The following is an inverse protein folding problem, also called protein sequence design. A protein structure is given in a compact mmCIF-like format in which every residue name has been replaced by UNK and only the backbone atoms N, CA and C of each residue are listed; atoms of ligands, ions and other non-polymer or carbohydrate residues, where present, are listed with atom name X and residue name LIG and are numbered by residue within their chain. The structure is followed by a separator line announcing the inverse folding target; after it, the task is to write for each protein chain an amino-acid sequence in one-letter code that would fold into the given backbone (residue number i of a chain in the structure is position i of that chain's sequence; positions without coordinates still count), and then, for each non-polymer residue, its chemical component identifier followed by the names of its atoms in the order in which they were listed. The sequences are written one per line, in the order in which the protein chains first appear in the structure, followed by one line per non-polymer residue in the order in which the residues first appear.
data_IF_274455327264
#
_entry.id   IF_274455327264
#
_cell.length_a   1.000
_cell.length_b   1.000
_cell.length_c   1.000
_cell.angle_alpha   90.00
_cell.angle_beta   90.00
_cell.angle_gamma   90.00
#
_symmetry.space_group_name_H-M   'P 1'
#
loop_
_entity.id
_entity.type
_entity.pdbx_description
1 polymer ?
#
# COMPACT_ATOMS: atom_id res chain seq x y z
N UNK A 1 -57.60 -12.01 -42.82
CA UNK A 1 -58.87 -12.10 -42.16
C UNK A 1 -58.14 -12.50 -40.80
N UNK A 2 -57.39 -12.47 -39.96
CA UNK A 2 -57.62 -13.18 -38.57
C UNK A 2 -58.74 -12.88 -37.51
N UNK A 3 -59.46 -14.30 -37.69
CA UNK A 3 -60.51 -13.59 -36.69
C UNK A 3 -60.17 -13.30 -35.20
N UNK A 4 -61.57 -12.88 -34.51
CA UNK A 4 -61.35 -12.00 -33.26
C UNK A 4 -60.76 -13.18 -31.96
N UNK A 5 -60.51 -14.51 -32.70
CA UNK A 5 -60.13 -15.13 -31.29
C UNK A 5 -58.85 -15.58 -31.36
N UNK A 6 -58.22 -15.24 -32.91
CA UNK A 6 -56.50 -15.55 -32.83
C UNK A 6 -55.67 -14.11 -31.92
N UNK A 7 -56.44 -13.28 -31.81
CA UNK A 7 -56.05 -11.76 -31.27
C UNK A 7 -56.08 -11.97 -29.56
N UNK A 8 -56.42 -13.30 -28.93
CA UNK A 8 -56.23 -13.23 -27.29
C UNK A 8 -55.19 -14.35 -27.29
N UNK A 9 -55.22 -15.65 -27.96
CA UNK A 9 -53.72 -16.77 -28.42
C UNK A 9 -52.41 -15.60 -28.08
N UNK A 10 -52.48 -14.62 -29.07
CA UNK A 10 -51.33 -14.07 -29.79
C UNK A 10 -50.84 -12.74 -28.35
N UNK A 11 -51.72 -12.75 -27.61
CA UNK A 11 -51.22 -11.52 -26.70
C UNK A 11 -50.56 -12.67 -25.10
N UNK A 12 -51.25 -13.55 -25.19
CA UNK A 12 -50.77 -14.51 -23.96
C UNK A 12 -49.66 -15.35 -24.50
N UNK A 13 -49.31 -15.82 -25.47
CA UNK A 13 -48.10 -16.20 -25.60
C UNK A 13 -47.11 -15.31 -24.96
N UNK A 14 -47.04 -14.09 -25.88
CA UNK A 14 -46.24 -12.93 -26.22
C UNK A 14 -45.95 -12.62 -24.29
N UNK A 15 -46.98 -12.84 -23.03
CA UNK A 15 -46.63 -12.36 -22.16
C UNK A 15 -46.22 -13.00 -20.97
N UNK A 16 -46.82 -14.13 -22.05
CA UNK A 16 -45.50 -15.74 -21.06
C UNK A 16 -44.23 -15.78 -21.70
N UNK A 17 -43.82 -14.87 -22.49
CA UNK A 17 -42.46 -14.86 -22.57
C UNK A 17 -41.72 -13.77 -22.79
N UNK A 18 -42.62 -12.42 -21.91
CA UNK A 18 -42.20 -11.39 -21.20
C UNK A 18 -42.06 -11.72 -19.63
N UNK A 19 -42.71 -12.83 -19.25
CA UNK A 19 -42.40 -13.09 -17.42
C UNK A 19 -40.97 -14.03 -18.01
N UNK A 20 -40.49 -14.67 -18.58
CA UNK A 20 -39.37 -15.54 -18.82
C UNK A 20 -37.87 -14.80 -18.61
N UNK A 21 -37.53 -13.44 -18.82
CA UNK A 21 -36.41 -12.63 -17.98
C UNK A 21 -36.78 -13.20 -17.20
N UNK A 22 -35.90 -14.48 -16.42
CA UNK A 22 -34.71 -14.56 -15.42
C UNK A 22 -34.21 -13.01 -15.62
N UNK A 23 -33.86 -12.44 -14.96
CA UNK A 23 -32.56 -11.55 -14.90
C UNK A 23 -31.87 -12.54 -14.86
N UNK A 24 -30.69 -12.91 -15.75
CA UNK A 24 -29.93 -13.67 -15.34
C UNK A 24 -28.98 -12.54 -14.16
N UNK A 25 -28.45 -13.52 -13.39
CA UNK A 25 -28.04 -13.06 -11.88
C UNK A 25 -26.12 -13.03 -12.81
N UNK A 26 -25.28 -12.36 -11.61
CA UNK A 26 -23.90 -11.62 -11.99
C UNK A 26 -24.41 -10.44 -12.22
N UNK A 27 -24.45 -9.59 -10.93
CA UNK A 27 -23.76 -8.48 -10.98
C UNK A 27 -22.71 -9.13 -9.56
N UNK A 28 -21.18 -9.51 -10.12
CA UNK A 28 -20.34 -9.94 -9.43
C UNK A 28 -19.52 -8.73 -8.64
N UNK A 29 -18.87 -9.11 -7.59
CA UNK A 29 -18.26 -7.62 -7.06
C UNK A 29 -16.91 -8.62 -7.34
N UNK A 30 -16.19 -7.91 -8.27
CA UNK A 30 -14.93 -8.25 -8.55
C UNK A 30 -13.44 -6.91 -7.90
N UNK A 31 -13.06 -7.87 -7.02
CA UNK A 31 -11.76 -6.80 -6.95
C UNK A 31 -10.83 -7.33 -8.36
N UNK A 32 -10.75 -6.02 -8.50
CA UNK A 32 -10.05 -5.93 -9.83
C UNK A 32 -8.64 -6.12 -9.48
N UNK A 33 -7.64 -6.86 -10.57
CA UNK A 33 -6.21 -6.55 -10.50
C UNK A 33 -5.61 -5.12 -10.59
N UNK A 34 -4.37 -5.01 -9.80
CA UNK A 34 -3.17 -4.08 -9.38
C UNK A 34 -2.26 -4.51 -8.80
N UNK A 35 -2.05 -3.11 -7.92
CA UNK A 35 -0.58 -3.77 -6.87
C UNK A 35 -1.13 -3.28 -5.60
N UNK A 36 -0.50 -3.61 -5.08
CA UNK A 36 -0.55 -3.09 -3.11
C UNK A 36 0.50 -2.59 -2.58
N UNK A 37 1.23 -1.47 -2.42
CA UNK A 37 1.84 -1.02 -1.86
C UNK A 37 2.33 -0.60 -0.99
N UNK A 38 3.25 -1.71 -0.19
CA UNK A 38 3.24 -1.65 1.17
C UNK A 38 4.93 -1.14 1.64
N UNK A 39 4.66 -0.81 2.92
CA UNK A 39 6.00 -0.59 4.01
C UNK A 39 6.67 -1.41 4.40
N UNK A 40 7.42 -2.05 5.04
CA UNK A 40 8.13 -2.85 5.71
C UNK A 40 7.82 -2.57 7.53
N UNK A 41 7.33 -2.72 8.39
CA UNK A 41 7.28 -2.82 9.59
C UNK A 41 8.67 -3.33 10.68
N UNK A 42 8.44 -2.68 11.96
CA UNK A 42 9.41 -3.66 12.58
C UNK A 42 9.19 -4.99 12.87
N UNK A 43 9.90 -5.66 13.23
CA UNK A 43 9.71 -7.65 13.30
C UNK A 43 10.15 -8.29 12.20
N UNK A 44 10.25 -7.43 11.04
CA UNK A 44 10.72 -8.38 9.50
C UNK A 44 12.74 -8.70 9.94
N UNK A 45 12.72 -10.22 9.81
CA UNK A 45 14.18 -10.69 9.47
C UNK A 45 13.81 -11.58 8.89
N UNK A 46 15.10 -11.86 8.39
CA UNK A 46 15.66 -13.27 7.49
C UNK A 46 16.82 -13.95 8.44
N UNK A 47 16.63 -15.32 8.57
CA UNK A 47 17.72 -15.99 9.16
C UNK A 47 19.13 -17.06 8.19
N UNK A 48 19.74 -16.10 8.27
CA UNK A 48 20.89 -16.88 6.88
C UNK A 48 21.74 -17.78 7.23
N UNK A 49 20.94 -18.53 8.52
CA UNK A 49 21.82 -19.76 9.14
C UNK A 49 23.36 -19.82 10.10
N UNK A 50 23.33 -21.30 10.19
CA UNK A 50 25.12 -20.64 11.21
C UNK A 50 26.15 -20.07 10.24
N UNK A 51 26.40 -19.11 11.11
CA UNK A 51 28.00 -18.10 10.78
C UNK A 51 27.64 -16.42 9.98
N UNK A 52 26.03 -16.53 9.91
CA UNK A 52 25.41 -15.27 10.06
C UNK A 52 24.33 -15.13 11.31
N UNK A 53 23.67 -16.00 11.10
CA UNK A 53 22.41 -16.14 11.96
C UNK A 53 21.01 -15.06 11.35
N UNK A 54 20.04 -14.71 12.81
CA UNK A 54 19.11 -13.71 12.04
C UNK A 54 19.36 -12.07 12.15
N UNK A 55 19.02 -11.66 10.97
CA UNK A 55 19.34 -10.30 10.68
C UNK A 55 18.23 -9.78 10.41
N UNK A 56 18.02 -8.27 11.60
CA UNK A 56 16.47 -7.26 11.55
C UNK A 56 16.79 -7.05 10.33
N UNK A 57 15.34 -6.84 9.65
CA UNK A 57 15.69 -5.80 8.63
C UNK A 57 14.58 -5.03 8.02
N UNK A 58 15.03 -3.53 7.72
CA UNK A 58 13.79 -2.43 7.44
C UNK A 58 13.14 -2.14 5.97
N UNK A 59 12.25 -1.62 5.53
CA UNK A 59 12.08 -1.23 4.45
C UNK A 59 13.63 -0.18 3.90
N UNK A 60 13.87 -0.22 2.61
CA UNK A 60 14.14 1.33 1.80
C UNK A 60 13.40 1.49 0.55
N UNK A 61 12.97 2.36 0.90
CA UNK A 61 11.68 2.86 -0.01
C UNK A 61 12.47 2.54 -1.64
N UNK A 62 11.09 1.75 -2.55
CA UNK A 62 11.37 1.51 -3.89
C UNK A 62 10.72 2.41 -4.68
N UNK A 63 9.30 3.00 -4.11
CA UNK A 63 8.76 2.84 -5.12
C UNK A 63 7.94 4.86 -4.10
N UNK A 64 6.16 4.53 -4.91
CA UNK A 64 5.92 6.06 -3.62
C UNK A 64 5.84 6.32 -2.60
N UNK A 65 5.81 7.30 -1.55
CA UNK A 65 5.87 7.19 -0.22
C UNK A 65 7.04 6.22 0.12
N UNK A 66 6.57 5.71 1.59
CA UNK A 66 7.41 4.95 2.12
C UNK A 66 7.49 3.53 1.58
N UNK A 67 6.90 2.97 0.17
CA UNK A 67 6.96 1.78 -0.21
C UNK A 67 8.04 1.21 -0.65
N UNK A 68 8.88 0.35 0.25
CA UNK A 68 9.40 -1.16 -0.20
C UNK A 68 9.14 -2.21 -0.62
N UNK A 69 8.06 -2.93 -0.51
CA UNK A 69 7.28 -3.86 -1.27
C UNK A 69 6.39 -3.63 -2.14
N UNK A 70 6.09 -4.11 -3.16
CA UNK A 70 5.54 -3.97 -3.87
C UNK A 70 4.77 -5.69 -4.55
N UNK A 71 3.16 -6.17 -4.25
CA UNK A 71 2.22 -7.28 -4.70
C UNK A 71 1.69 -6.93 -6.26
N UNK A 72 1.57 -7.22 -6.70
CA UNK A 72 0.43 -7.37 -8.13
C UNK A 72 -0.22 -8.55 -8.06
N UNK A 73 -1.49 -8.26 -8.05
CA UNK A 73 -2.67 -8.60 -7.92
C UNK A 73 -3.12 -9.44 -9.84
N UNK A 74 -2.32 -10.47 -10.08
CA UNK A 74 -2.30 -10.58 -11.87
C UNK A 74 -3.81 -10.52 -12.25
N UNK A 75 -4.66 -11.09 -11.21
CA UNK A 75 -6.28 -11.30 -12.18
C UNK A 75 -7.21 -10.54 -11.14
N UNK A 76 -8.24 -10.60 -11.83
CA UNK A 76 -9.22 -10.25 -11.02
C UNK A 76 -9.75 -11.13 -10.55
N UNK A 77 -10.22 -10.72 -8.99
CA UNK A 77 -10.97 -11.95 -7.86
C UNK A 77 -12.49 -11.44 -8.23
N UNK A 78 -12.84 -13.22 -8.75
CA UNK A 78 -14.72 -12.67 -8.89
C UNK A 78 -15.28 -13.63 -7.76
N UNK A 79 -15.79 -13.12 -6.90
CA UNK A 79 -16.67 -13.06 -5.73
C UNK A 79 -18.02 -13.70 -5.96
N UNK A 80 -18.69 -13.91 -6.69
CA UNK A 80 -19.87 -14.04 -7.25
C UNK A 80 -20.96 -13.74 -6.57
N UNK A 81 -22.32 -14.12 -6.72
CA UNK A 81 -23.23 -13.96 -6.01
C UNK A 81 -23.48 -15.12 -4.47
N UNK A 82 -23.77 -14.67 -3.17
CA UNK A 82 -23.82 -13.62 -2.87
C UNK A 82 -23.02 -13.32 -2.70
N UNK A 83 -22.51 -11.88 -2.83
CA UNK A 83 -21.49 -10.84 -2.85
C UNK A 83 -20.79 -11.52 -1.21
N UNK A 84 -21.24 -11.18 -0.13
CA UNK A 84 -21.14 -11.92 0.69
C UNK A 84 -20.80 -13.27 1.21
N UNK A 85 -20.22 -13.68 1.58
CA UNK A 85 -19.78 -15.40 1.15
C UNK A 85 -19.04 -15.85 0.09
N UNK A 86 -18.79 -15.18 -0.75
CA UNK A 86 -18.12 -15.15 -1.81
C UNK A 86 -16.48 -15.27 -1.36
N UNK A 87 -16.23 -16.58 -2.39
CA UNK A 87 -14.39 -16.07 -2.45
C UNK A 87 -14.04 -16.94 -3.48
N UNK A 88 -12.84 -15.96 -3.84
CA UNK A 88 -12.31 -16.54 -4.85
C UNK A 88 -10.60 -16.56 -4.81
N UNK A 89 -9.68 -16.93 -5.22
CA UNK A 89 -7.99 -17.30 -5.76
C UNK A 89 -7.79 -17.00 -6.61
N UNK A 90 -6.64 -15.53 -6.55
CA UNK A 90 -5.84 -15.31 -8.05
C UNK A 90 -4.68 -15.35 -7.23
N UNK A 91 -3.53 -15.23 -8.80
CA UNK A 91 -2.59 -15.31 -8.70
C UNK A 91 -1.94 -14.18 -8.48
N UNK A 92 -0.90 -14.00 -7.15
CA UNK A 92 -0.15 -12.65 -7.61
C UNK A 92 1.41 -12.84 -7.79
N UNK A 93 2.40 -11.42 -7.84
CA UNK A 93 3.42 -12.17 -8.00
C UNK A 93 4.07 -10.54 -6.97
N UNK A 94 5.17 -11.06 -6.29
CA UNK A 94 5.95 -10.17 -5.16
C UNK A 94 6.88 -8.96 -6.64
N UNK A 95 6.86 -7.91 -7.16
CA UNK A 95 7.35 -7.39 -8.27
C UNK A 95 8.48 -6.37 -7.49
N UNK A 96 9.07 -6.25 -6.27
CA UNK A 96 9.71 -5.17 -5.50
C UNK A 96 10.03 -5.81 -4.21
N UNK A 97 11.04 -5.92 -3.95
CA UNK A 97 11.38 -5.32 -2.53
C UNK A 97 12.79 -5.00 -1.96
N UNK A 98 12.75 -4.23 -1.15
CA UNK A 98 14.21 -3.47 -0.93
C UNK A 98 13.92 -3.45 0.27
N UNK A 99 15.18 -4.04 1.03
CA UNK A 99 15.57 -4.57 2.54
C UNK A 99 16.75 -4.04 2.68
N UNK A 100 16.98 -3.41 4.15
CA UNK A 100 18.15 -2.81 4.66
C UNK A 100 18.54 -3.70 6.11
N UNK A 101 19.53 -4.20 6.72
CA UNK A 101 19.81 -4.43 8.17
C UNK A 101 19.31 -3.07 8.97
N UNK A 102 18.31 -3.55 9.99
CA UNK A 102 18.73 -2.14 10.81
C UNK A 102 19.85 -1.62 11.74
N UNK A 103 21.04 -2.77 11.81
CA UNK A 103 22.48 -2.44 11.97
C UNK A 103 23.19 -3.36 11.23
N UNK A 104 24.91 -2.76 10.91
CA UNK A 104 25.40 -4.06 10.49
C UNK A 104 25.45 -5.16 11.18
N UNK A 105 25.52 -5.57 11.07
CA UNK A 105 25.73 -7.39 11.19
C UNK A 105 27.18 -8.58 11.24
N UNK A 106 27.34 -8.63 12.60
CA UNK A 106 29.27 -9.39 12.84
C UNK A 106 29.23 -10.65 11.98
N UNK A 107 30.05 -10.76 11.12
CA UNK A 107 30.77 -12.33 10.55
C UNK A 107 31.67 -11.92 10.56
N UNK A 108 32.32 -12.52 11.16
CA UNK A 108 33.73 -13.74 11.08
C UNK A 108 34.65 -12.46 11.99
N UNK A 109 33.89 -11.59 12.74
CA UNK A 109 34.78 -10.28 13.46
C UNK A 109 34.64 -9.12 12.58
N UNK A 110 34.03 -9.11 11.49
CA UNK A 110 33.91 -7.98 10.76
C UNK A 110 32.62 -7.47 10.76
N UNK A 111 32.26 -6.23 10.45
CA UNK A 111 30.75 -5.63 10.45
C UNK A 111 30.19 -5.05 8.98
N UNK A 112 29.12 -6.09 8.53
CA UNK A 112 28.64 -5.83 7.32
C UNK A 112 27.31 -4.97 7.58
N UNK A 113 27.24 -3.90 6.37
CA UNK A 113 25.63 -4.16 6.42
C UNK A 113 24.92 -4.65 4.91
N UNK A 114 23.63 -5.03 5.20
CA UNK A 114 23.04 -5.84 4.56
C UNK A 114 21.88 -5.27 3.63
N UNK A 115 21.95 -5.60 2.41
CA UNK A 115 21.22 -5.18 1.67
C UNK A 115 20.15 -6.64 0.79
N UNK A 116 18.98 -6.58 0.74
CA UNK A 116 18.20 -7.69 -0.03
C UNK A 116 17.62 -7.23 -0.90
N UNK A 117 17.14 -7.77 -2.35
CA UNK A 117 16.38 -7.34 -3.23
C UNK A 117 15.97 -8.23 -4.05
N UNK A 118 14.44 -8.44 -4.63
CA UNK A 118 14.61 -9.36 -5.74
C UNK A 118 15.66 -10.37 -6.51
N UNK A 119 15.96 -11.48 -7.01
CA UNK A 119 16.76 -11.97 -7.84
C UNK A 119 16.12 -11.42 -9.30
N UNK A 120 17.03 -11.06 -9.78
CA UNK A 120 16.67 -10.42 -11.37
C UNK A 120 15.87 -11.44 -12.21
N UNK A 121 15.14 -11.79 -13.06
CA UNK A 121 15.20 -12.40 -14.23
C UNK A 121 14.45 -14.05 -13.14
N UNK A 122 13.91 -13.82 -12.13
CA UNK A 122 13.22 -14.75 -11.46
C UNK A 122 11.91 -13.88 -10.73
N UNK A 123 11.35 -14.67 -11.35
CA UNK A 123 9.58 -14.28 -10.71
C UNK A 123 8.82 -15.27 -9.17
N UNK A 124 9.23 -13.97 -8.42
CA UNK A 124 8.59 -14.46 -6.97
C UNK A 124 6.81 -14.03 -7.20
N UNK A 125 6.74 -15.80 -7.17
CA UNK A 125 5.10 -15.94 -7.59
C UNK A 125 4.58 -16.24 -6.24
N UNK A 126 3.19 -16.40 -6.48
CA UNK A 126 2.20 -16.93 -5.31
C UNK A 126 0.91 -16.61 -5.65
N UNK A 127 -0.11 -17.15 -4.29
CA UNK A 127 -1.49 -16.75 -4.69
C UNK A 127 -2.34 -16.48 -3.14
N UNK A 128 -2.98 -15.31 -3.64
CA UNK A 128 -3.74 -14.85 -2.92
C UNK A 128 -5.81 -15.33 -2.75
N UNK A 129 -6.23 -15.89 -1.60
CA UNK A 129 -7.52 -16.35 -1.94
C UNK A 129 -8.54 -15.25 -0.93
N UNK A 130 -9.08 -14.32 -1.18
CA UNK A 130 -9.66 -13.31 -1.08
C UNK A 130 -11.27 -13.96 -0.68
N UNK A 131 -11.75 -13.50 0.72
CA UNK A 131 -12.79 -13.79 1.18
C UNK A 131 -13.69 -12.81 1.61
N UNK A 132 -14.80 -12.59 1.16
CA UNK A 132 -15.84 -11.16 1.48
C UNK A 132 -16.98 -12.28 2.50
N UNK A 133 -16.96 -11.28 3.93
CA UNK A 133 -17.48 -11.72 4.53
C UNK A 133 -18.41 -10.36 5.41
N UNK A 134 -18.24 -9.40 4.93
CA UNK A 134 -19.44 -8.25 5.76
C UNK A 134 -19.98 -7.57 4.02
N UNK A 135 -21.10 -6.87 4.17
CA UNK A 135 -21.64 -6.08 3.63
C UNK A 135 -20.66 -4.89 2.94
N UNK A 136 -20.56 -4.46 1.63
CA UNK A 136 -19.94 -3.22 1.44
C UNK A 136 -21.17 -1.92 1.81
N UNK A 137 -19.95 -1.32 2.84
CA UNK A 137 -21.10 0.06 2.86
C UNK A 137 -20.69 1.40 3.26
N UNK A 138 -19.70 1.57 1.88
CA UNK A 138 -19.00 2.94 1.41
C UNK A 138 -17.88 3.39 2.86
N UNK A 139 -17.98 2.22 3.60
CA UNK A 139 -16.72 3.08 4.73
C UNK A 139 -15.32 2.37 4.74
N UNK A 140 -14.20 2.62 5.30
CA UNK A 140 -13.10 1.76 5.74
C UNK A 140 -13.16 0.74 6.80
N UNK A 141 -14.16 -0.06 6.80
CA UNK A 141 -14.59 -0.99 7.85
C UNK A 141 -14.28 -2.39 6.81
N UNK A 142 -13.40 -3.18 7.53
CA UNK A 142 -13.19 -4.75 7.01
C UNK A 142 -14.47 -4.75 6.30
N UNK A 143 -14.41 -5.46 4.92
CA UNK A 143 -15.98 -5.96 3.91
C UNK A 143 -14.98 -7.94 4.08
N UNK A 144 -13.84 -7.80 4.36
CA UNK A 144 -13.42 -9.61 3.74
C UNK A 144 -12.30 -9.52 4.62
N UNK A 145 -11.93 -10.76 4.40
CA UNK A 145 -10.29 -11.03 5.08
C UNK A 145 -9.66 -12.15 3.53
N UNK A 146 -8.53 -11.99 3.73
CA UNK A 146 -7.59 -12.57 2.84
C UNK A 146 -6.50 -13.11 3.31
N UNK A 147 -6.07 -14.60 2.97
CA UNK A 147 -4.66 -15.29 3.13
C UNK A 147 -3.90 -14.82 1.75
N UNK A 148 -2.45 -15.18 1.78
CA UNK A 148 -1.96 -15.19 0.81
C UNK A 148 -0.35 -16.04 0.77
N UNK A 149 0.36 -17.07 0.32
CA UNK A 149 1.32 -17.35 0.29
C UNK A 149 2.54 -16.57 -1.21
N UNK A 150 3.69 -16.58 -0.94
CA UNK A 150 4.60 -15.98 -2.07
C UNK A 150 5.80 -17.66 -1.80
N UNK A 151 6.19 -17.54 -2.77
CA UNK A 151 7.89 -18.23 -3.36
C UNK A 151 8.72 -17.40 -3.68
N UNK A 152 9.66 -16.27 -2.56
CA UNK A 152 9.80 -15.14 -2.99
C UNK A 152 11.59 -15.58 -3.60
N UNK A 153 12.06 -15.07 -4.53
CA UNK A 153 13.87 -15.34 -5.00
C UNK A 153 14.43 -14.13 -4.64
N UNK A 154 15.28 -14.36 -3.55
CA UNK A 154 15.86 -13.01 -3.38
C UNK A 154 17.70 -13.09 -3.66
N UNK A 155 18.36 -11.91 -3.64
CA UNK A 155 19.82 -11.99 -3.40
C UNK A 155 19.99 -10.58 -2.08
N UNK A 156 20.57 -11.40 -1.32
CA UNK A 156 20.96 -10.26 -0.14
C UNK A 156 22.60 -10.62 -0.10
N UNK A 157 22.74 -9.38 -0.55
CA UNK A 157 24.77 -8.29 -0.58
C UNK A 157 24.86 -8.04 0.95
N UNK A 158 26.16 -8.12 1.09
CA UNK A 158 26.66 -7.68 2.83
C UNK A 158 27.88 -7.00 1.89
N UNK A 159 27.74 -5.78 2.27
CA UNK A 159 28.84 -4.56 2.28
C UNK A 159 29.57 -4.80 3.73
N UNK A 160 30.69 -4.77 3.64
CA UNK A 160 31.44 -4.04 4.53
C UNK A 160 31.63 -3.34 5.47
N UNK A 161 31.13 -2.19 6.50
CA UNK A 161 31.25 -1.27 7.04
C UNK A 161 32.66 -0.67 7.13
N UNK A 162 34.09 -1.20 7.51
CA UNK A 162 35.22 -1.15 6.95
C UNK A 162 35.83 -1.07 6.05
N UNK A 163 35.27 -1.21 4.90
CA UNK A 163 35.73 -0.98 3.78
C UNK A 163 36.38 -2.53 3.15
N UNK A 164 36.63 -2.82 1.82
CA UNK A 164 37.15 -4.62 1.69
C UNK A 164 35.87 -4.72 0.54
N UNK A 165 36.00 -6.14 -0.08
CA UNK A 165 34.97 -7.11 -0.61
C UNK A 165 34.13 -7.04 0.01
N UNK A 166 32.59 -6.71 -0.51
CA UNK A 166 31.51 -7.75 0.06
C UNK A 166 31.40 -8.98 -0.47
N UNK A 167 30.10 -9.57 -0.19
CA UNK A 167 29.60 -10.84 -0.96
C UNK A 167 28.30 -10.65 -0.78
N UNK A 168 27.56 -11.93 -2.12
CA UNK A 168 26.08 -12.03 -2.02
C UNK A 168 26.10 -13.44 -1.59
N UNK A 169 24.51 -13.67 -1.10
CA UNK A 169 23.68 -14.62 -1.65
C UNK A 169 22.57 -14.82 -2.26
N UNK A 170 22.02 -15.58 -2.83
CA UNK A 170 21.03 -15.99 -3.81
C UNK A 170 20.45 -17.00 -2.84
N UNK A 171 19.00 -16.85 -2.64
CA UNK A 171 18.42 -18.21 -1.93
C UNK A 171 16.92 -17.49 -2.10
N UNK A 172 16.19 -18.51 -1.63
CA UNK A 172 14.41 -18.72 -2.01
C UNK A 172 13.75 -19.20 -0.81
N UNK A 173 12.37 -18.23 -0.34
CA UNK A 173 11.67 -18.50 1.10
C UNK A 173 10.49 -18.90 0.70
N UNK A 174 9.84 -19.51 0.99
CA UNK A 174 8.33 -19.23 1.27
C UNK A 174 7.48 -18.50 2.14
N UNK A 175 6.94 -17.91 2.29
CA UNK A 175 6.63 -16.86 3.02
C UNK A 175 4.57 -16.78 2.95
N UNK A 176 4.29 -17.43 3.73
CA UNK A 176 2.93 -17.02 3.92
C UNK A 176 1.87 -16.33 5.08
N UNK A 177 0.99 -15.57 4.69
CA UNK A 177 0.19 -15.01 5.94
C UNK A 177 0.13 -15.67 6.94
N UNK A 178 0.02 -14.82 8.20
CA UNK A 178 0.52 -15.93 9.24
C UNK A 178 -1.17 -16.59 9.95
N UNK A 179 -1.80 -15.19 9.62
CA UNK A 179 -3.05 -15.34 10.33
C UNK A 179 -4.42 -14.58 9.03
N UNK A 180 -5.50 -14.70 8.85
CA UNK A 180 -6.57 -14.11 8.02
C UNK A 180 -6.02 -12.52 7.87
N UNK A 181 -6.08 -11.59 6.59
CA UNK A 181 -5.81 -10.22 7.03
C UNK A 181 -7.03 -9.46 6.43
N UNK A 182 -7.57 -8.73 7.30
CA UNK A 182 -8.82 -7.88 6.89
C UNK A 182 -8.69 -7.11 5.39
N UNK A 183 -9.44 -6.95 4.96
CA UNK A 183 -9.29 -5.83 3.25
C UNK A 183 -10.59 -5.03 3.75
N UNK A 184 -10.69 -3.95 2.32
CA UNK A 184 -12.02 -3.27 2.43
C UNK A 184 -11.81 -2.42 1.07
N UNK A 185 -12.88 -2.09 -0.13
CA UNK A 185 -13.07 -1.39 -1.00
C UNK A 185 -12.86 -0.06 -1.15
N UNK A 186 -12.68 0.37 0.09
CA UNK A 186 -12.42 1.84 0.64
C UNK A 186 -11.15 2.12 1.48
N UNK A 187 -10.28 2.73 1.03
CA UNK A 187 -9.15 3.22 1.87
C UNK A 187 -8.89 3.24 2.88
N UNK A 188 -8.22 3.13 3.71
CA UNK A 188 -7.98 3.23 5.50
C UNK A 188 -7.17 4.99 5.32
N UNK A 189 -8.41 4.98 6.54
CA UNK A 189 -8.26 6.87 6.79
C UNK A 189 -6.67 6.80 7.14
N UNK A 190 -6.01 7.95 6.65
CA UNK A 190 -4.45 8.17 6.60
C UNK A 190 -3.75 9.05 5.38
N UNK A 191 -2.70 9.18 5.36
CA UNK A 191 -1.95 9.57 4.28
C UNK A 191 -1.56 8.29 3.21
N UNK A 192 -2.82 7.80 2.98
CA UNK A 192 -2.16 6.20 2.09
C UNK A 192 -1.50 6.72 1.10
N UNK A 193 -0.43 5.78 0.25
CA UNK A 193 0.04 5.88 -1.31
C UNK A 193 -0.99 5.60 -2.18
N UNK A 194 -1.90 6.50 -2.82
CA UNK A 194 -2.46 6.01 -4.13
C UNK A 194 -1.69 6.27 -5.04
N UNK A 195 -1.60 5.13 -6.11
CA UNK A 195 -1.71 5.07 -7.49
C UNK A 195 -2.69 4.96 -8.73
N UNK A 196 -3.19 5.91 -9.35
CA UNK A 196 -4.36 5.95 -9.88
C UNK A 196 -4.12 4.92 -11.13
N UNK A 197 -5.65 4.63 -11.73
CA UNK A 197 -5.34 4.01 -12.84
C UNK A 197 -6.03 3.51 -13.60
N UNK A 198 -6.85 3.46 -14.82
CA UNK A 198 -7.32 3.17 -15.37
C UNK A 198 -8.23 1.66 -14.95
N UNK A 199 -9.33 0.61 -15.07
CA UNK A 199 -9.52 -0.53 -15.52
C UNK A 199 -8.16 -1.21 -16.13
N UNK A 200 -8.02 -2.13 -15.11
CA UNK A 200 -6.87 -2.83 -15.88
C UNK A 200 -5.48 -2.27 -15.67
N UNK A 201 -5.37 -1.22 -15.43
CA UNK A 201 -3.96 -0.83 -15.08
C UNK A 201 -3.26 -1.80 -13.67
N UNK A 202 -2.43 -2.54 -14.19
CA UNK A 202 -1.63 -3.01 -13.13
C UNK A 202 -1.15 -2.87 -11.98
N UNK A 203 -0.51 -1.52 -11.96
CA UNK A 203 0.27 -0.66 -11.39
C UNK A 203 -0.64 0.20 -9.86
N UNK A 204 -2.11 -0.19 -10.82
CA UNK A 204 -3.18 0.81 -10.05
C UNK A 204 -2.91 0.02 -8.91
N UNK A 205 -3.47 1.00 -7.45
CA UNK A 205 -4.05 0.71 -6.38
C UNK A 205 -5.06 1.08 -5.75
N UNK A 206 -5.82 2.33 -7.34
CA UNK A 206 -7.18 3.00 -6.98
C UNK A 206 -7.60 2.87 -8.47
N UNK A 207 -8.73 2.62 -8.68
CA UNK A 207 -8.93 2.76 -9.92
C UNK A 207 -9.72 3.90 -10.31
N UNK A 208 -9.83 4.86 -11.17
CA UNK A 208 -10.36 5.85 -11.81
C UNK A 208 -11.21 5.89 -13.04
N UNK A 209 -12.19 6.76 -13.13
CA UNK A 209 -13.09 6.76 -14.44
C UNK A 209 -14.47 6.48 -13.75
N UNK A 210 -15.28 5.76 -15.35
CA UNK A 210 -16.55 4.93 -14.93
C UNK A 210 -16.52 3.45 -14.83
N UNK A 211 -16.11 3.55 -13.47
CA UNK A 211 -16.54 1.55 -12.83
C UNK A 211 -17.69 1.21 -13.35
N UNK A 212 -17.70 0.10 -14.14
CA UNK A 212 -19.10 -0.60 -13.96
C UNK A 212 -18.97 -0.86 -12.39
N UNK A 213 -21.02 -1.07 -11.87
CA UNK A 213 -21.01 -1.06 -10.55
C UNK A 213 -20.33 -2.16 -9.42
N UNK A 214 -19.69 -3.39 -10.32
CA UNK A 214 -18.94 -4.28 -10.15
C UNK A 214 -17.71 -4.56 -9.68
N UNK A 215 -17.06 -3.42 -10.16
CA UNK A 215 -15.57 -3.29 -9.57
C UNK A 215 -15.05 -2.43 -8.30
N UNK A 216 -14.61 -3.04 -7.49
CA UNK A 216 -14.16 -2.44 -6.56
C UNK A 216 -12.28 -2.71 -6.58
N UNK A 217 -11.97 -1.72 -5.62
CA UNK A 217 -10.48 -1.49 -5.45
C UNK A 217 -10.79 -2.48 -4.28
N UNK A 218 -8.88 -2.86 -3.69
CA UNK A 218 -8.82 -3.38 -2.06
C UNK A 218 -7.73 -2.75 -1.73
N UNK A 219 -8.02 -2.61 -0.40
CA UNK A 219 -7.28 -2.14 0.31
C UNK A 219 -6.72 -3.25 1.69
N UNK A 220 -5.31 -3.92 1.93
CA UNK A 220 -5.17 -4.37 2.99
C UNK A 220 -5.63 -3.48 4.45
N UNK A 221 -6.14 -3.98 5.57
CA UNK A 221 -6.33 -3.40 6.55
C UNK A 221 -5.32 -4.02 7.74
N UNK A 222 -4.41 -3.13 8.43
CA UNK A 222 -3.73 -3.23 8.71
C UNK A 222 -2.36 -3.47 9.12
N UNK A 223 -1.99 -4.84 9.46
CA UNK A 223 -0.24 -5.11 9.26
C UNK A 223 -0.77 -6.40 9.02
N UNK A 224 0.07 -6.61 7.63
CA UNK A 224 0.34 -8.29 6.78
C UNK A 224 1.39 -8.65 7.65
N UNK A 225 1.30 -9.94 8.49
CA UNK A 225 2.61 -10.62 8.50
C UNK A 225 2.40 -11.83 8.28
N UNK A 226 3.52 -12.06 6.65
CA UNK A 226 4.15 -13.21 6.69
C UNK A 226 5.24 -13.94 6.85
N UNK A 227 5.17 -15.12 6.79
CA UNK A 227 6.09 -15.95 7.90
C UNK A 227 6.51 -17.06 6.92
N UNK A 228 7.57 -18.11 7.21
CA UNK A 228 8.38 -19.05 6.98
C UNK A 228 7.31 -20.11 7.93
N UNK A 229 7.16 -21.81 7.39
CA UNK A 229 6.12 -22.49 7.84
C UNK A 229 7.37 -22.82 9.39
N UNK A 230 8.69 -22.95 8.92
CA UNK A 230 10.21 -23.11 10.34
C UNK A 230 10.26 -21.76 10.57
N UNK A 231 9.66 -20.86 10.71
CA UNK A 231 10.37 -19.61 11.53
C UNK A 231 11.60 -18.89 11.15
N UNK A 232 12.07 -19.57 10.01
CA UNK A 232 13.47 -18.91 9.41
C UNK A 232 13.29 -17.20 8.67
N UNK A 233 12.36 -16.89 8.22
CA UNK A 233 12.09 -15.65 7.61
C UNK A 233 10.52 -15.52 8.16
N UNK A 234 10.52 -13.72 8.50
CA UNK A 234 9.17 -13.34 8.86
C UNK A 234 9.05 -11.75 7.91
N UNK A 235 8.42 -11.41 7.54
CA UNK A 235 8.18 -10.49 6.94
C UNK A 235 6.84 -9.83 7.09
N UNK A 236 6.69 -8.30 7.96
CA UNK A 236 5.82 -7.30 8.59
C UNK A 236 5.43 -6.20 7.74
N UNK A 237 4.71 -6.15 7.22
CA UNK A 237 4.04 -4.83 6.00
C UNK A 237 2.69 -4.04 6.73
N UNK A 238 2.82 -2.81 6.29
CA UNK A 238 1.20 -2.61 6.40
C UNK A 238 1.19 -1.76 4.79
N UNK A 239 -0.15 -1.50 4.43
CA UNK A 239 -0.18 -0.16 3.46
C UNK A 239 0.95 1.10 3.41
N UNK A 240 1.80 1.27 2.37
CA UNK A 240 2.56 2.41 2.74
C UNK A 240 2.20 3.89 2.64
N UNK A 241 2.65 4.57 3.08
CA UNK A 241 2.15 6.01 3.94
C UNK A 241 2.71 7.03 2.66
N UNK A 242 2.42 8.35 2.48
CA UNK A 242 2.98 9.37 2.03
C UNK A 242 3.57 10.30 3.00
N UNK A 243 4.86 10.51 3.18
CA UNK A 243 5.27 11.40 3.79
C UNK A 243 4.93 12.47 4.01
N UNK A 244 4.54 13.21 5.21
CA UNK A 244 3.95 14.63 5.26
C UNK A 244 4.73 15.26 5.08
N UNK A 245 3.86 16.22 3.85
CA UNK A 245 4.74 17.36 2.69
C UNK A 245 5.11 18.32 4.21
N UNK A 246 6.98 18.36 3.94
CA UNK A 246 7.56 19.01 4.78
C UNK A 246 7.22 20.81 4.29
N UNK A 247 6.16 20.87 3.42
CA UNK A 247 5.32 22.60 3.62
C UNK A 247 5.06 22.68 4.63
N UNK A 248 4.73 21.84 5.79
CA UNK A 248 4.17 22.01 7.11
C UNK A 248 5.40 23.01 8.21
N UNK A 249 6.09 22.30 7.83
CA UNK A 249 7.83 23.08 8.17
C UNK A 249 7.79 24.39 7.83
N UNK A 250 7.76 24.59 6.34
CA UNK A 250 8.33 25.85 5.57
C UNK A 250 7.13 26.53 6.32
N UNK A 251 6.06 26.62 6.29
CA UNK A 251 5.19 27.31 6.96
C UNK A 251 5.31 28.00 8.59
N UNK A 252 5.67 26.64 9.06
CA UNK A 252 6.29 27.38 10.67
C UNK A 252 7.29 28.00 10.51
N UNK A 253 8.63 27.55 10.06
CA UNK A 253 9.24 28.63 9.88
C UNK A 253 9.04 29.72 9.25
N UNK A 254 8.18 29.91 8.19
CA UNK A 254 7.73 31.13 7.34
C UNK A 254 7.05 32.05 8.26
N UNK A 255 6.05 31.89 9.06
CA UNK A 255 5.84 32.38 9.99
C UNK A 255 6.46 33.24 11.08
N UNK A 256 7.89 32.04 11.66
CA UNK A 256 8.23 32.93 12.59
C UNK A 256 9.33 33.64 12.50
N UNK A 257 9.69 34.07 10.47
CA UNK A 257 10.29 35.05 9.89
C UNK A 257 9.64 36.14 9.82
N UNK A 258 8.53 35.76 9.73
CA UNK A 258 7.13 37.16 9.74
C UNK A 258 7.14 37.61 11.14
N UNK A 259 6.86 36.80 12.41
CA UNK A 259 6.89 37.52 13.03
C UNK A 259 8.28 38.45 13.92
N UNK A 260 9.81 37.54 13.14
CA UNK A 260 10.76 38.59 13.60
C UNK A 260 11.26 39.55 13.16
N UNK A 261 10.49 39.96 11.61
CA UNK A 261 10.60 40.72 10.85
C UNK A 261 10.07 42.19 11.32
N UNK A 262 8.46 41.29 11.95
CA UNK A 262 7.22 42.71 12.84
C UNK A 262 8.46 42.99 14.02
N UNK A 263 8.70 42.43 15.08
CA UNK A 263 9.50 42.69 15.88
C UNK A 263 10.74 43.85 15.23
N UNK A 264 11.39 43.43 14.59
CA UNK A 264 12.46 44.24 14.51
C UNK A 264 11.70 45.98 13.42
N UNK A 265 11.07 45.47 12.93
CA UNK A 265 10.54 47.00 12.88
C UNK A 265 9.49 47.65 13.78
N UNK A 266 9.05 46.70 14.73
CA UNK A 266 8.82 47.60 16.25
C UNK A 266 9.75 48.69 16.93
N UNK A 267 11.15 47.55 17.12
CA UNK A 267 12.05 47.83 17.77
C UNK A 267 13.14 49.26 16.99
N UNK A 268 13.50 48.96 15.27
CA UNK A 268 13.64 50.41 15.24
C UNK A 268 12.65 51.61 14.96
N UNK A 269 11.34 51.43 15.23
CA UNK A 269 10.45 52.73 15.35
C UNK A 269 10.93 53.47 16.54
N UNK A 270 10.82 52.36 17.49
CA UNK A 270 10.94 52.81 18.86
C UNK A 270 12.54 53.85 19.28
N UNK A 271 13.34 53.13 18.57
CA UNK A 271 14.79 53.68 18.60
C UNK A 271 14.53 55.31 17.51
N UNK A 272 14.17 55.60 16.45
CA UNK A 272 13.96 56.47 15.78
C UNK A 272 12.99 57.43 16.56
N UNK A 273 11.66 56.92 17.45
CA UNK A 273 11.50 58.15 18.32
C UNK A 273 11.94 58.57 19.60
N UNK A 274 13.02 57.54 20.06
CA UNK A 274 13.56 57.92 21.25
C UNK A 274 14.96 59.12 20.66
N UNK A 275 15.10 58.26 19.50
CA UNK A 275 16.38 59.28 19.54
C UNK A 275 15.90 61.01 18.82
N UNK A 276 15.05 61.17 18.63
CA UNK A 276 14.24 62.27 17.85
C UNK A 276 13.89 62.95 19.49
N UNK A 277 13.28 62.58 20.21
CA UNK A 277 13.00 63.26 21.53
C UNK A 277 14.39 63.45 22.14
N UNK A 278 15.58 62.77 21.67
CA UNK A 278 16.75 63.57 22.39
C UNK A 278 17.36 64.92 21.66
N UNK A 279 16.92 64.22 20.74
CA UNK A 279 17.58 65.99 19.47
C UNK A 279 16.93 66.95 19.89
N UNK A 280 15.21 67.05 20.32
CA UNK A 280 14.59 68.12 20.87
C UNK A 280 14.64 68.78 21.99
N UNK A 281 15.35 67.64 22.63
CA UNK A 281 15.71 68.36 24.15
C UNK A 281 17.02 69.11 24.40
N UNK A 282 17.98 68.30 23.42
CA UNK A 282 18.80 69.25 23.78
C UNK A 282 19.16 70.37 22.99
N UNK A 283 18.23 70.81 22.01
CA UNK A 283 17.77 72.51 21.47
C UNK A 283 17.06 73.01 22.48
N UNK A 284 16.53 72.89 23.71
CA UNK A 284 16.01 73.53 24.47
C UNK A 284 17.22 74.60 25.62
N UNK A 285 18.64 73.80 26.02
CA UNK A 285 19.38 74.78 26.72
C UNK A 285 20.07 75.84 25.94
#
# INVERSE_FOLDING_TARGET
MLGKNGRIVFAVVISLALLGYTRADVDASNILLGSDYLMTEEGTFFDFGTGIGKVPLKGKPVGPGFTDTIVQRQANAILGPPYVGGTDTIPIELVALSLVSVNPVTIGGSLFDVSVGLTPGERSLGSMTVTHQFPDNGTPAPEGTFTSFFDIFFDAYFSPVGGGAGFGISDTIRLETAEPVFWSHEPPLGPIVFVDGFVGDQDANRHIGPLPITFNDFYPIGQIREVHPQGVGVHVAQQAVVPEPSTFFLIGLGLVGVVALQRRRKKAGEIALKGSALYFDNQRK
#
